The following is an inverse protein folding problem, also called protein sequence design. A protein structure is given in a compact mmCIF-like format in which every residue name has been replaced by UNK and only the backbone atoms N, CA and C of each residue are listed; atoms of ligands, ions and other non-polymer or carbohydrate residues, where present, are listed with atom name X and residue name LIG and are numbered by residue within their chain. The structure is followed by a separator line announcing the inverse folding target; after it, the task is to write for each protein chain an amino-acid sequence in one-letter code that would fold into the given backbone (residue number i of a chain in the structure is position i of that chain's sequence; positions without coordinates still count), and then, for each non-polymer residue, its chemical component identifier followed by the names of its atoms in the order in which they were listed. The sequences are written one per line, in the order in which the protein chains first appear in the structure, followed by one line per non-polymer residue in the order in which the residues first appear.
data_IF_161084448730
#
_entry.id   IF_161084448730
#
_cell.length_a   1.000
_cell.length_b   1.000
_cell.length_c   1.000
_cell.angle_alpha   90.00
_cell.angle_beta   90.00
_cell.angle_gamma   90.00
#
_symmetry.space_group_name_H-M   'P 1'
#
loop_
_entity.id
_entity.type
_entity.pdbx_description
1 polymer ?
#
# COMPACT_ATOMS: atom_id res chain seq x y z
N UNK A 1 -12.78 13.39 19.60
CA UNK A 1 -12.34 13.63 17.77
C UNK A 1 -10.86 13.63 16.99
N UNK A 2 -10.43 12.14 16.94
CA UNK A 2 -8.90 12.58 16.35
C UNK A 2 -9.23 12.64 14.89
N UNK A 3 -9.20 13.81 14.14
CA UNK A 3 -8.98 13.99 12.50
C UNK A 3 -8.41 13.38 12.01
N UNK A 4 -8.78 11.98 11.64
CA UNK A 4 -7.70 11.06 10.66
C UNK A 4 -7.07 11.98 9.81
N UNK A 5 -5.84 11.97 9.76
CA UNK A 5 -5.53 13.25 8.69
C UNK A 5 -4.73 12.04 7.90
N UNK A 6 -5.33 12.12 6.92
CA UNK A 6 -4.70 11.81 5.31
C UNK A 6 -3.22 11.26 5.57
N UNK A 7 -2.81 9.92 5.38
CA UNK A 7 -1.67 9.35 5.16
C UNK A 7 -0.05 10.75 4.45
N UNK A 8 -0.93 11.16 3.63
CA UNK A 8 -0.41 12.60 2.80
C UNK A 8 0.28 13.71 3.80
N UNK A 9 -0.62 14.39 4.43
CA UNK A 9 0.11 14.90 6.04
C UNK A 9 0.50 14.46 6.84
N UNK A 10 0.26 12.84 7.30
CA UNK A 10 1.42 12.49 7.88
C UNK A 10 2.79 12.16 7.25
N UNK A 11 2.94 11.86 6.44
CA UNK A 11 4.01 11.94 5.55
C UNK A 11 4.37 13.25 5.10
N UNK A 12 3.96 14.20 4.71
CA UNK A 12 4.46 15.29 4.64
C UNK A 12 5.56 15.83 6.37
N UNK A 13 4.03 15.93 7.08
CA UNK A 13 4.72 16.40 8.60
C UNK A 13 5.78 15.42 9.52
N UNK A 14 5.74 13.88 9.04
CA UNK A 14 7.06 13.07 9.31
C UNK A 14 8.03 13.98 8.60
N UNK A 15 7.85 13.97 7.59
CA UNK A 15 9.15 14.59 6.57
C UNK A 15 9.90 15.91 7.37
N UNK A 16 9.06 16.75 7.30
CA UNK A 16 9.36 18.01 7.45
C UNK A 16 10.09 18.24 9.20
N UNK A 17 9.08 17.39 9.98
CA UNK A 17 9.97 16.94 11.37
C UNK A 17 11.49 16.72 11.33
N UNK A 18 11.37 15.12 10.51
CA UNK A 18 13.18 14.95 10.06
C UNK A 18 13.49 15.80 9.86
N UNK A 19 13.45 16.62 8.61
CA UNK A 19 14.22 17.80 8.02
C UNK A 19 14.65 18.74 9.28
N UNK A 20 13.39 19.25 9.86
CA UNK A 20 13.63 20.21 11.00
C UNK A 20 14.58 19.45 11.77
N UNK A 21 14.80 18.66 12.57
CA UNK A 21 15.77 17.79 13.34
C UNK A 21 16.66 17.27 12.81
N UNK A 22 17.22 17.17 11.56
CA UNK A 22 18.75 17.23 11.07
C UNK A 22 19.17 18.28 10.85
N UNK A 23 18.33 19.21 10.56
CA UNK A 23 19.32 20.79 10.03
C UNK A 23 19.08 21.17 11.09
N UNK A 24 17.92 21.17 12.30
CA UNK A 24 18.29 21.55 13.87
C UNK A 24 19.71 21.45 14.47
N UNK A 25 19.80 19.72 13.97
CA UNK A 25 21.00 19.17 14.95
C UNK A 25 22.57 19.44 14.54
N UNK A 26 22.09 19.39 13.00
CA UNK A 26 23.44 19.82 12.07
C UNK A 26 24.07 21.38 12.15
N UNK A 27 22.75 22.76 12.82
CA UNK A 27 23.00 24.08 12.96
C UNK A 27 23.85 23.94 14.17
N UNK A 28 23.15 22.72 15.52
CA UNK A 28 23.95 23.10 16.85
C UNK A 28 25.31 22.72 16.51
N UNK A 29 25.96 21.58 16.03
CA UNK A 29 27.18 21.12 15.50
C UNK A 29 28.22 21.88 14.76
N UNK A 30 27.67 22.72 13.78
CA UNK A 30 28.09 23.69 13.21
C UNK A 30 28.16 25.00 13.86
N UNK A 31 27.15 25.40 14.29
CA UNK A 31 27.20 26.53 15.61
C UNK A 31 28.38 26.34 16.69
N UNK A 32 28.50 25.34 17.38
CA UNK A 32 29.47 25.32 18.22
C UNK A 32 31.00 24.55 17.75
N UNK A 33 30.95 24.04 16.64
CA UNK A 33 32.40 24.18 15.78
C UNK A 33 33.03 25.45 15.35
N UNK A 34 32.05 26.50 14.85
CA UNK A 34 32.14 27.62 14.28
C UNK A 34 32.73 28.48 15.14
N UNK A 35 32.28 28.84 16.76
CA UNK A 35 32.72 29.70 17.61
C UNK A 35 34.50 29.17 18.71
N UNK A 36 34.13 27.68 18.38
CA UNK A 36 35.62 27.42 18.51
C UNK A 36 36.81 27.49 17.35
N UNK A 37 36.60 27.78 15.99
CA UNK A 37 37.00 27.78 15.11
C UNK A 37 37.69 29.07 15.21
N UNK A 38 36.74 30.24 15.82
CA UNK A 38 36.84 31.58 15.73
C UNK A 38 37.55 31.77 16.72
N UNK A 39 37.92 31.76 17.78
CA UNK A 39 38.52 31.46 18.70
C UNK A 39 40.36 31.25 18.71
N UNK A 40 39.93 29.88 17.77
CA UNK A 40 42.02 29.30 17.73
C UNK A 40 42.12 30.17 16.76
N UNK A 41 41.49 30.61 15.49
CA UNK A 41 42.18 32.01 14.41
C UNK A 41 42.65 32.78 15.28
N UNK A 42 41.92 33.67 16.13
CA UNK A 42 41.97 34.73 16.98
C UNK A 42 43.50 34.70 17.58
N UNK A 43 43.09 33.81 18.41
CA UNK A 43 44.32 33.13 19.29
C UNK A 43 45.70 32.83 18.28
N UNK A 44 45.45 32.55 16.91
CA UNK A 44 46.79 31.85 16.29
C UNK A 44 47.04 33.51 15.84
N UNK A 45 46.51 34.51 15.45
CA UNK A 45 46.69 35.26 14.83
C UNK A 45 47.13 36.28 15.82
N UNK A 46 47.11 36.52 17.27
CA UNK A 46 46.94 37.64 18.09
C UNK A 46 48.34 37.20 18.55
N UNK A 47 48.60 35.65 18.80
CA UNK A 47 50.20 35.04 19.17
C UNK A 47 51.07 35.51 18.68
N UNK A 48 50.82 35.43 17.17
CA UNK A 48 51.99 35.50 15.88
C UNK A 48 52.34 37.28 16.25
N UNK A 49 51.19 37.92 16.39
CA UNK A 49 51.42 39.67 16.53
C UNK A 49 52.12 39.84 17.98
N UNK A 50 51.70 39.23 19.29
CA UNK A 50 52.34 39.34 20.21
C UNK A 50 53.46 38.88 20.22
N UNK A 51 54.19 37.69 19.78
CA UNK A 51 55.98 37.24 19.91
C UNK A 51 56.54 37.93 18.48
N UNK A 52 55.53 38.89 17.78
CA UNK A 52 56.44 39.79 16.86
C UNK A 52 56.93 40.81 17.48
N UNK A 53 55.75 41.29 18.16
CA UNK A 53 56.10 42.61 19.31
C UNK A 53 57.17 42.34 20.54
N UNK A 54 57.04 41.10 20.76
CA UNK A 54 58.23 41.20 21.83
C UNK A 54 59.71 40.77 21.07
N UNK A 55 59.86 40.56 20.20
CA UNK A 55 60.93 40.17 19.00
C UNK A 55 61.31 41.18 18.26
N UNK A 56 60.95 42.42 18.51
CA UNK A 56 61.45 43.35 17.64
C UNK A 56 62.51 43.89 18.62
N UNK A 57 63.80 44.42 17.28
CA UNK A 57 65.03 44.79 18.16
C UNK A 57 64.65 45.81 18.86
N UNK A 58 64.02 46.67 18.11
CA UNK A 58 63.79 48.06 18.39
C UNK A 58 62.83 48.30 19.62
N UNK A 59 62.12 47.28 19.62
CA UNK A 59 60.95 47.29 20.96
C UNK A 59 61.79 46.77 22.36
N UNK A 60 62.88 45.87 22.08
CA UNK A 60 63.71 45.69 23.70
C UNK A 60 64.77 47.03 23.57
N UNK A 61 65.80 47.27 22.56
CA UNK A 61 66.56 48.67 22.54
C UNK A 61 66.17 49.39 23.96
N UNK A 62 64.95 49.66 23.22
CA UNK A 62 63.89 50.84 24.23
C UNK A 62 63.63 50.48 25.32
N UNK A 63 63.72 49.65 26.45
CA UNK A 63 63.40 48.95 27.40
C UNK A 63 64.65 49.99 28.55
N UNK A 64 66.19 49.96 27.53
CA UNK A 64 67.08 50.75 28.58
C UNK A 64 66.80 52.08 28.19
N UNK A 65 65.64 52.75 27.60
CA UNK A 65 66.18 54.12 27.37
C UNK A 65 64.95 55.18 28.42
N UNK A 66 65.83 55.86 28.49
CA UNK A 66 64.82 57.23 29.72
C UNK A 66 63.47 56.83 29.67
N UNK A 67 62.95 56.98 28.29
CA UNK A 67 61.31 57.11 28.04
C UNK A 67 61.19 56.07 26.70
N UNK A 68 61.21 54.64 27.23
CA UNK A 68 60.99 53.91 26.82
C UNK A 68 59.51 53.83 25.72
N UNK A 69 58.41 54.83 26.63
CA UNK A 69 57.22 54.94 25.44
C UNK A 69 57.44 55.68 24.52
N UNK A 70 58.35 56.24 23.89
CA UNK A 70 58.48 57.77 23.01
C UNK A 70 58.81 56.95 21.96
N UNK A 71 59.25 55.35 21.82
CA UNK A 71 59.66 54.37 20.97
C UNK A 71 58.33 53.16 20.63
N UNK A 72 58.15 53.00 21.90
CA UNK A 72 57.50 51.59 22.04
C UNK A 72 56.01 52.18 21.62
N UNK A 73 55.49 52.98 21.64
CA UNK A 73 53.86 53.35 21.96
C UNK A 73 53.22 54.02 20.27
N UNK A 74 54.21 54.61 19.32
CA UNK A 74 53.91 54.68 17.85
C UNK A 74 53.81 53.15 17.38
N UNK A 75 55.08 52.74 17.68
CA UNK A 75 55.26 51.07 17.38
C UNK A 75 54.00 50.07 17.48
N UNK A 76 53.53 50.43 18.79
CA UNK A 76 52.20 49.73 19.27
C UNK A 76 51.11 49.70 18.44
N UNK A 77 50.83 51.11 18.32
CA UNK A 77 49.47 51.63 17.85
C UNK A 77 49.22 51.14 16.19
N UNK A 78 50.74 51.38 15.19
CA UNK A 78 50.84 50.96 13.91
C UNK A 78 50.51 49.87 13.58
N UNK A 79 50.30 48.88 14.81
CA UNK A 79 50.78 47.50 14.95
C UNK A 79 49.15 46.95 15.13
N UNK A 80 48.56 47.51 15.93
CA UNK A 80 47.60 47.68 16.66
C UNK A 80 46.58 47.87 15.31
N UNK A 81 46.30 49.23 14.77
CA UNK A 81 45.50 49.44 13.36
C UNK A 81 45.84 48.57 12.73
N UNK A 82 46.72 48.19 12.04
CA UNK A 82 47.12 47.18 10.84
C UNK A 82 46.87 45.90 11.09
N UNK A 83 46.77 45.01 12.22
CA UNK A 83 46.39 43.72 12.68
C UNK A 83 44.77 44.04 13.35
N UNK A 84 44.00 44.80 13.30
CA UNK A 84 42.59 44.96 13.67
C UNK A 84 42.46 44.38 15.26
N UNK A 85 43.45 45.34 15.94
CA UNK A 85 43.03 44.97 17.58
C UNK A 85 43.03 45.32 18.37
N UNK A 86 41.78 45.24 19.82
CA UNK A 86 41.67 46.35 20.65
C UNK A 86 42.68 47.28 21.31
N UNK A 87 43.36 46.68 21.21
CA UNK A 87 45.02 47.12 22.02
C UNK A 87 46.20 45.89 21.81
N UNK A 88 47.75 47.06 21.85
CA UNK A 88 48.69 46.54 21.67
C UNK A 88 49.41 46.89 23.18
N UNK A 89 49.99 46.58 24.21
CA UNK A 89 50.36 46.77 25.55
C UNK A 89 51.57 46.29 25.76
N UNK A 90 53.06 46.79 25.50
CA UNK A 90 53.56 46.79 26.40
C UNK A 90 53.43 47.21 27.55
N UNK A 91 54.05 46.24 28.46
CA UNK A 91 54.81 46.88 29.76
C UNK A 91 56.15 45.81 30.46
N UNK A 92 56.97 46.45 31.51
CA UNK A 92 58.20 46.13 31.85
C UNK A 92 57.39 45.16 33.60
N UNK A 93 59.05 44.62 33.53
CA UNK A 93 59.04 43.36 34.35
C UNK A 93 58.02 43.52 35.84
N UNK A 94 57.98 45.54 36.28
CA UNK A 94 57.09 45.89 37.03
C UNK A 94 55.21 45.89 37.14
N UNK A 95 54.96 45.86 35.70
CA UNK A 95 53.73 46.25 35.28
C UNK A 95 53.41 47.25 34.83
N UNK A 96 54.02 48.18 34.56
CA UNK A 96 54.63 49.78 34.33
C UNK A 96 54.31 49.43 32.36
N UNK A 97 53.26 50.15 32.17
CA UNK A 97 52.88 50.16 30.75
C UNK A 97 53.45 51.31 29.77
N UNK A 98 54.44 50.46 28.85
CA UNK A 98 55.00 52.15 28.20
C UNK A 98 53.89 52.02 26.58
N UNK A 99 52.66 51.20 26.19
CA UNK A 99 51.94 51.54 25.30
C UNK A 99 50.53 51.01 25.06
N UNK A 100 49.68 51.88 25.23
CA UNK A 100 48.37 51.74 25.51
C UNK A 100 47.57 52.82 24.56
N UNK A 101 46.23 51.95 24.13
CA UNK A 101 45.74 52.48 23.23
C UNK A 101 45.13 54.31 23.81
N UNK A 102 44.65 54.10 24.79
CA UNK A 102 44.46 55.21 25.55
C UNK A 102 45.54 55.55 26.17
N UNK A 103 46.43 57.05 25.87
CA UNK A 103 47.73 57.65 26.04
C UNK A 103 48.36 57.96 27.66
N UNK A 104 46.49 58.24 28.53
CA UNK A 104 46.48 58.52 29.81
C UNK A 104 46.85 57.09 30.96
N UNK A 105 47.09 56.05 29.67
CA UNK A 105 47.00 54.87 30.98
C UNK A 105 48.23 54.50 30.44
N UNK A 106 49.03 55.15 29.85
CA UNK A 106 51.29 54.57 30.10
C UNK A 106 51.26 55.44 31.16
N UNK A 107 52.43 54.49 31.81
CA UNK A 107 52.99 54.89 33.31
C UNK A 107 52.05 54.09 33.81
N UNK A 108 51.49 53.99 33.83
CA UNK A 108 50.48 53.31 34.68
C UNK A 108 50.43 51.75 35.45
N UNK A 109 49.65 50.83 36.16
CA UNK A 109 50.17 49.46 36.29
C UNK A 109 49.10 48.92 35.87
N UNK A 110 49.73 47.30 35.08
CA UNK A 110 48.61 46.80 34.03
C UNK A 110 47.41 46.17 35.45
N UNK A 111 46.53 46.33 34.82
CA UNK A 111 44.96 46.22 35.77
C UNK A 111 45.07 44.51 35.66
N UNK A 112 45.59 43.45 35.03
CA UNK A 112 45.39 41.82 35.22
C UNK A 112 47.02 41.58 35.46
N UNK A 113 46.86 40.44 36.31
CA UNK A 113 47.58 39.64 36.45
C UNK A 113 48.81 39.07 35.27
N UNK A 114 50.46 40.02 35.37
CA UNK A 114 51.27 40.23 34.63
C UNK A 114 52.14 38.60 35.07
N UNK A 115 51.87 37.25 36.11
CA UNK A 115 52.73 36.92 36.46
C UNK A 115 53.19 35.66 35.31
N UNK A 116 52.01 35.31 34.77
CA UNK A 116 52.36 34.20 33.98
C UNK A 116 53.51 34.61 32.64
N UNK A 117 52.93 35.36 32.19
CA UNK A 117 54.28 35.87 31.12
C UNK A 117 55.95 36.25 31.43
N UNK A 118 55.46 37.14 32.83
CA UNK A 118 56.87 37.69 33.41
C UNK A 118 57.89 36.15 34.21
N UNK A 119 56.98 34.59 34.26
CA UNK A 119 57.65 33.53 34.34
C UNK A 119 58.28 32.91 33.19
N UNK A 120 57.98 33.60 32.16
CA UNK A 120 58.60 33.16 30.83
C UNK A 120 57.25 32.24 29.97
N UNK A 121 56.14 32.19 30.33
CA UNK A 121 55.24 31.44 29.56
C UNK A 121 53.62 32.42 28.87
N UNK A 122 53.80 31.32 28.07
CA UNK A 122 52.66 32.68 27.08
C UNK A 122 51.42 32.52 27.84
N UNK A 123 50.33 33.66 28.08
CA UNK A 123 49.15 33.06 28.50
C UNK A 123 48.09 33.91 27.43
N UNK A 124 47.26 32.30 27.12
CA UNK A 124 46.06 32.52 26.49
C UNK A 124 44.56 32.71 27.20
N UNK A 125 43.20 33.48 26.99
CA UNK A 125 42.58 33.92 28.07
C UNK A 125 41.48 35.01 27.91
N UNK A 126 40.53 35.15 28.71
CA UNK A 126 39.81 35.81 29.04
C UNK A 126 40.02 36.70 30.55
N UNK A 127 40.39 38.05 30.26
CA UNK A 127 40.37 38.73 31.58
C UNK A 127 39.34 40.13 31.10
N UNK A 128 39.17 41.08 32.08
CA UNK A 128 38.70 42.15 32.24
C UNK A 128 40.20 43.52 32.21
N UNK A 129 39.86 44.45 31.22
CA UNK A 129 41.22 45.46 31.43
C UNK A 129 40.28 46.61 31.49
N UNK A 130 41.19 47.37 31.12
CA UNK A 130 40.74 49.36 30.89
C UNK A 130 40.05 49.45 29.85
N UNK A 131 39.57 48.65 29.22
CA UNK A 131 39.31 48.67 27.86
C UNK A 131 37.55 47.66 27.89
N UNK A 132 37.65 46.99 28.92
CA UNK A 132 36.72 45.59 28.83
C UNK A 132 37.06 44.31 29.43
N UNK A 133 36.01 43.52 28.54
CA UNK A 133 36.02 42.26 28.73
C UNK A 133 36.78 41.39 27.13
N UNK A 134 37.72 41.41 27.36
CA UNK A 134 39.04 41.11 26.39
C UNK A 134 39.58 39.35 26.37
N UNK A 135 39.45 38.94 25.02
CA UNK A 135 40.14 37.49 24.53
C UNK A 135 41.57 37.81 24.40
N UNK A 136 42.55 37.46 24.80
CA UNK A 136 44.16 37.84 24.81
C UNK A 136 44.91 36.94 25.19
N UNK A 137 46.20 37.59 24.58
CA UNK A 137 47.51 36.90 24.69
C UNK A 137 48.74 37.72 24.94
N UNK A 138 49.36 37.37 26.29
CA UNK A 138 50.14 37.76 26.67
C UNK A 138 51.49 36.93 26.45
N UNK A 139 52.91 37.77 25.39
CA UNK A 139 53.93 36.74 25.58
C UNK A 139 55.18 37.42 26.68
N UNK A 140 55.99 36.89 27.06
CA UNK A 140 56.92 37.26 27.55
C UNK A 140 58.14 38.09 26.44
N UNK A 141 58.08 39.30 27.00
CA UNK A 141 59.65 40.29 26.45
C UNK A 141 60.81 39.66 26.77
N UNK A 142 61.82 39.00 26.15
CA UNK A 142 63.40 38.75 26.94
C UNK A 142 64.62 39.53 26.11
N UNK A 143 65.17 39.83 27.18
CA UNK A 143 66.28 40.65 26.84
C UNK A 143 67.58 39.52 26.06
N UNK A 144 68.49 40.46 25.57
CA UNK A 144 69.82 39.35 24.63
C UNK A 144 70.32 38.29 25.74
N UNK A 145 70.49 38.62 27.12
CA UNK A 145 70.40 37.42 27.84
C UNK A 145 69.82 36.12 28.46
N UNK A 146 68.60 36.72 27.79
CA UNK A 146 67.41 35.38 27.64
C UNK A 146 66.47 36.13 29.46
N UNK A 147 67.09 36.90 30.16
CA UNK A 147 66.18 37.40 31.01
C UNK A 147 64.46 38.28 30.84
N UNK A 148 63.66 38.16 31.67
CA UNK A 148 62.48 38.43 31.21
C UNK A 148 62.22 39.76 31.47
N UNK A 149 62.44 40.75 30.70
CA UNK A 149 62.26 42.32 30.98
C UNK A 149 60.83 42.72 30.57
N UNK A 150 59.84 42.23 30.59
CA UNK A 150 58.47 42.68 30.67
C UNK A 150 57.70 41.67 29.83
N UNK A 151 56.29 42.30 28.81
CA UNK A 151 55.40 41.78 28.82
C UNK A 151 54.70 41.94 27.65
N UNK A 152 54.52 41.37 26.59
CA UNK A 152 53.68 42.32 25.52
C UNK A 152 52.28 41.42 25.26
N UNK A 153 51.31 42.47 25.14
CA UNK A 153 49.63 41.98 25.53
C UNK A 153 49.12 42.62 24.39
N UNK A 154 48.47 41.68 23.70
CA UNK A 154 47.48 41.99 22.60
C UNK A 154 46.17 41.39 22.86
N UNK A 155 45.27 41.95 22.44
CA UNK A 155 43.64 41.36 22.52
C UNK A 155 42.50 41.98 21.94
N UNK A 156 41.50 41.36 21.79
CA UNK A 156 40.07 41.70 20.72
C UNK A 156 39.22 41.60 22.16
N UNK A 157 38.00 42.54 22.15
CA UNK A 157 36.95 42.94 22.63
C UNK A 157 35.85 41.50 22.40
N UNK A 158 36.04 40.70 23.83
CA UNK A 158 34.55 39.76 23.52
C UNK A 158 33.46 40.18 22.81
N UNK A 159 32.80 41.19 22.87
CA UNK A 159 31.90 41.91 21.92
C UNK A 159 31.96 42.02 20.45
N UNK A 160 33.38 41.91 20.03
CA UNK A 160 33.57 41.98 19.24
C UNK A 160 33.55 40.61 18.31
N UNK A 161 34.53 39.59 19.17
CA UNK A 161 33.86 37.74 19.06
C UNK A 161 32.51 37.68 18.69
N UNK A 162 31.67 38.25 19.80
CA UNK A 162 30.57 37.36 19.84
C UNK A 162 29.02 38.36 18.92
N UNK A 163 30.07 39.45 17.91
CA UNK A 163 29.58 40.26 16.88
C UNK A 163 29.76 39.88 15.65
N UNK A 164 30.96 39.25 15.65
CA UNK A 164 31.51 38.40 14.44
C UNK A 164 30.60 37.09 14.51
N UNK A 165 31.07 36.30 15.80
CA UNK A 165 29.93 34.88 15.83
C UNK A 165 28.16 34.88 15.42
N UNK A 166 27.56 36.50 15.89
CA UNK A 166 26.50 36.15 15.61
C UNK A 166 26.17 36.65 14.02
N UNK A 167 26.74 37.75 13.57
CA UNK A 167 27.02 37.88 11.80
C UNK A 167 27.25 36.16 11.30
N UNK A 168 27.83 35.43 11.52
CA UNK A 168 28.01 34.39 10.92
C UNK A 168 26.86 33.14 11.29
N UNK A 169 26.29 33.22 12.66
CA UNK A 169 25.44 32.41 12.97
C UNK A 169 24.05 33.50 12.12
N UNK A 170 23.63 34.46 11.73
CA UNK A 170 22.46 34.53 10.73
C UNK A 170 22.72 34.35 9.51
N UNK A 171 24.16 34.05 8.77
CA UNK A 171 24.38 33.42 7.13
C UNK A 171 24.15 31.49 7.73
N UNK A 172 24.61 31.30 8.91
CA UNK A 172 24.47 30.07 8.74
C UNK A 172 22.82 29.70 8.86
N UNK A 173 22.16 29.97 9.81
CA UNK A 173 20.84 30.36 10.12
C UNK A 173 19.79 30.50 8.86
N UNK A 174 20.32 31.23 7.84
CA UNK A 174 19.41 31.73 6.13
C UNK A 174 19.91 30.38 5.35
N UNK A 175 21.03 29.87 5.84
CA UNK A 175 21.20 28.63 4.78
C UNK A 175 20.66 26.95 5.42
N UNK A 176 20.48 27.53 6.62
CA UNK A 176 19.87 26.51 7.32
C UNK A 176 17.84 26.16 6.90
N UNK A 177 17.75 27.66 6.88
CA UNK A 177 16.23 28.03 6.57
C UNK A 177 16.19 27.45 5.25
N UNK A 178 16.97 27.73 3.90
CA UNK A 178 16.98 27.75 2.52
C UNK A 178 16.98 25.81 2.83
N UNK A 179 18.14 25.20 3.17
CA UNK A 179 17.96 23.77 3.10
C UNK A 179 16.33 23.51 3.71
N UNK A 180 16.18 23.50 4.06
CA UNK A 180 14.86 23.20 5.20
C UNK A 180 13.47 23.14 4.24
N UNK A 181 13.51 24.67 3.88
CA UNK A 181 12.70 25.23 2.51
C UNK A 181 12.66 23.95 1.53
N UNK A 182 14.22 24.08 0.80
CA UNK A 182 13.79 23.05 -0.03
C UNK A 182 13.97 21.40 0.16
N UNK A 183 14.24 20.93 1.31
CA UNK A 183 14.09 19.98 1.83
C UNK A 183 12.64 19.50 2.11
N UNK A 184 11.80 20.45 2.33
CA UNK A 184 10.35 19.84 2.00
C UNK A 184 9.97 20.28 1.04
N UNK A 185 10.14 21.40 0.26
CA UNK A 185 9.02 20.95 -1.15
C UNK A 185 9.88 19.82 -2.29
N UNK A 186 11.26 19.67 -2.11
CA UNK A 186 11.63 18.34 -2.49
C UNK A 186 10.84 16.92 -2.47
N UNK A 187 10.63 17.24 -0.82
CA UNK A 187 9.86 15.54 -0.23
C UNK A 187 8.87 15.45 -0.44
N UNK A 188 7.49 16.80 -0.69
CA UNK A 188 6.12 17.28 -1.11
C UNK A 188 6.76 16.80 -2.87
N UNK A 189 7.56 17.22 -3.64
CA UNK A 189 7.63 16.31 -4.98
C UNK A 189 7.73 15.16 -4.79
N UNK A 190 8.06 13.96 -4.59
CA UNK A 190 8.73 13.48 -3.98
C UNK A 190 7.58 11.83 -3.98
N UNK A 191 6.97 12.95 -2.34
CA UNK A 191 5.79 12.45 -2.44
C UNK A 191 4.23 12.57 -3.55
N UNK A 192 4.17 13.22 -4.37
CA UNK A 192 3.74 13.53 -5.60
C UNK A 192 4.02 13.19 -6.70
N UNK A 193 5.24 12.66 -6.63
CA UNK A 193 5.75 12.03 -7.84
C UNK A 193 5.30 10.49 -7.77
N UNK A 194 5.63 9.74 -6.68
CA UNK A 194 5.10 8.59 -6.29
C UNK A 194 3.66 8.31 -6.39
N UNK A 195 2.84 9.54 -5.87
CA UNK A 195 1.29 9.43 -6.32
C UNK A 195 1.04 9.18 -7.68
N UNK A 196 1.80 10.35 -8.30
CA UNK A 196 1.26 9.79 -9.78
C UNK A 196 1.05 8.56 -10.31
N UNK A 197 2.37 7.49 -9.70
CA UNK A 197 2.36 6.45 -10.22
C UNK A 197 1.84 4.96 -9.69
N UNK A 198 1.27 5.60 -8.58
CA UNK A 198 0.38 4.57 -7.59
C UNK A 198 -1.29 4.86 -8.18
N UNK A 199 -1.28 5.78 -9.13
CA UNK A 199 -2.46 6.02 -9.93
C UNK A 199 -3.95 7.13 -8.58
N UNK A 200 -3.30 7.46 -8.26
CA UNK A 200 -3.42 8.88 -6.85
C UNK A 200 -4.39 7.66 -5.97
N UNK A 201 -4.21 6.57 -6.02
CA UNK A 201 -5.07 6.24 -4.79
C UNK A 201 -4.38 5.45 -3.32
N UNK A 202 -5.37 6.06 -2.60
CA UNK A 202 -4.90 5.88 -0.99
C UNK A 202 -4.31 4.11 -0.60
N UNK A 203 -4.11 4.05 0.30
CA UNK A 203 -3.52 2.28 0.80
C UNK A 203 -4.42 1.88 1.09
N UNK A 204 -5.25 2.34 1.40
CA UNK A 204 -6.81 1.50 2.11
C UNK A 204 -7.56 1.34 0.85
N UNK A 205 -8.00 2.11 -0.44
CA UNK A 205 -8.23 1.98 -1.58
C UNK A 205 -7.29 1.23 -2.35
N UNK A 206 -6.34 0.87 -2.33
CA UNK A 206 -5.52 -0.24 -3.11
C UNK A 206 -5.86 -1.53 -2.17
N UNK A 207 -5.33 -1.35 -1.17
CA UNK A 207 -6.21 -2.66 0.02
C UNK A 207 -7.06 -3.47 -0.52
N UNK A 208 -8.23 -2.21 -0.53
CA UNK A 208 -9.67 -2.79 -1.15
C UNK A 208 -9.52 -3.33 -2.46
N UNK A 209 -8.86 -2.61 -3.42
CA UNK A 209 -8.82 -3.13 -4.94
C UNK A 209 -8.12 -4.40 -5.45
N UNK A 210 -7.16 -4.60 -4.35
CA UNK A 210 -5.94 -6.09 -4.29
C UNK A 210 -7.62 -7.21 -3.63
N UNK A 211 -8.28 -6.73 -2.23
CA UNK A 211 -9.23 -7.26 -1.67
C UNK A 211 -10.56 -7.96 -2.45
N UNK A 212 -11.09 -7.11 -3.19
CA UNK A 212 -11.64 -7.14 -4.40
C UNK A 212 -11.63 -8.10 -5.38
N UNK A 213 -10.82 -7.80 -6.20
CA UNK A 213 -9.98 -9.18 -7.05
C UNK A 213 -9.98 -10.26 -6.44
N UNK A 214 -9.62 -10.26 -5.40
CA UNK A 214 -9.87 -11.94 -4.64
C UNK A 214 -11.27 -12.66 -4.42
N UNK A 215 -12.10 -11.27 -4.09
CA UNK A 215 -13.48 -11.38 -3.40
C UNK A 215 -14.10 -12.08 -5.04
N UNK A 216 -13.26 -11.53 -6.25
CA UNK A 216 -14.26 -11.84 -7.46
C UNK A 216 -14.10 -13.07 -8.09
N UNK A 217 -12.89 -13.52 -7.67
CA UNK A 217 -12.07 -15.06 -7.96
C UNK A 217 -12.73 -16.12 -7.04
N UNK A 218 -13.18 -15.72 -5.61
CA UNK A 218 -13.49 -16.85 -5.26
C UNK A 218 -15.22 -16.67 -4.94
N UNK A 219 -15.69 -15.96 -5.40
CA UNK A 219 -17.57 -15.21 -5.91
C UNK A 219 -17.55 -15.91 -7.11
N UNK A 220 -17.05 -16.58 -8.22
CA UNK A 220 -17.25 -16.65 -9.59
C UNK A 220 -17.70 -18.42 -9.13
N UNK A 221 -19.41 -18.31 -9.31
CA UNK A 221 -19.94 -19.55 -9.16
C UNK A 221 -19.63 -20.75 -10.65
N UNK A 222 -18.36 -20.03 -11.52
CA UNK A 222 -17.71 -20.80 -12.48
C UNK A 222 -16.39 -21.12 -12.27
N UNK A 223 -15.85 -22.55 -12.42
CA UNK A 223 -14.37 -22.44 -12.59
C UNK A 223 -13.72 -22.30 -13.16
N UNK A 224 -12.70 -21.23 -13.43
CA UNK A 224 -11.52 -20.83 -14.33
C UNK A 224 -9.91 -21.55 -13.95
N UNK A 225 -9.21 -22.05 -14.64
CA UNK A 225 -8.61 -22.58 -14.78
C UNK A 225 -7.41 -22.11 -16.35
N UNK A 226 -6.42 -21.30 -16.06
CA UNK A 226 -5.72 -21.33 -16.88
C UNK A 226 -3.80 -22.11 -16.62
N UNK A 227 -3.65 -22.60 -18.18
CA UNK A 227 -2.76 -23.48 -18.29
C UNK A 227 -1.53 -22.22 -19.08
N UNK A 228 0.09 -21.89 -19.07
CA UNK A 228 1.16 -21.65 -19.74
C UNK A 228 1.63 -22.66 -21.05
N UNK A 229 1.97 -21.85 -22.16
CA UNK A 229 2.48 -22.48 -22.70
C UNK A 229 3.29 -23.63 -23.29
N UNK A 230 3.59 -24.10 -21.50
CA UNK A 230 4.22 -25.52 -21.30
C UNK A 230 3.12 -26.33 -20.78
N UNK A 231 1.75 -26.04 -20.77
CA UNK A 231 0.85 -26.97 -20.09
C UNK A 231 0.48 -26.76 -18.32
N UNK A 232 1.28 -26.22 -17.99
CA UNK A 232 1.39 -26.11 -16.58
C UNK A 232 0.12 -25.37 -15.92
N UNK A 233 -0.57 -25.52 -15.52
CA UNK A 233 -1.79 -24.92 -14.69
C UNK A 233 -1.25 -23.75 -13.97
N UNK A 234 -1.40 -22.67 -14.20
CA UNK A 234 -1.00 -21.17 -13.35
C UNK A 234 -1.85 -20.27 -12.41
N UNK A 235 -3.16 -20.71 -12.92
CA UNK A 235 -4.58 -20.21 -12.17
C UNK A 235 -5.60 -20.83 -11.78
N UNK A 236 -5.70 -21.53 -11.08
CA UNK A 236 -7.50 -22.69 -10.63
C UNK A 236 -7.78 -21.26 -9.41
N UNK A 237 -8.99 -20.99 -9.24
CA UNK A 237 -10.25 -20.45 -8.54
C UNK A 237 -11.08 -21.75 -7.47
N UNK A 238 -11.49 -21.30 -6.56
CA UNK A 238 -11.96 -22.18 -5.54
C UNK A 238 -13.08 -23.16 -6.24
N UNK A 239 -13.93 -22.35 -7.25
CA UNK A 239 -14.84 -23.00 -7.88
C UNK A 239 -14.29 -24.37 -9.10
N UNK A 240 -13.21 -23.72 -9.69
CA UNK A 240 -12.63 -25.08 -10.26
C UNK A 240 -11.95 -26.32 -9.40
N UNK A 241 -11.51 -25.87 -8.28
CA UNK A 241 -10.81 -26.83 -7.61
C UNK A 241 -12.05 -27.59 -6.80
N UNK A 242 -13.09 -27.29 -6.20
CA UNK A 242 -14.18 -27.85 -6.28
C UNK A 242 -14.93 -28.63 -6.66
N UNK A 243 -15.14 -28.82 -8.12
CA UNK A 243 -15.28 -29.35 -8.93
C UNK A 243 -14.81 -30.47 -9.83
N UNK A 244 -13.26 -30.32 -9.50
CA UNK A 244 -12.27 -31.43 -9.18
C UNK A 244 -12.01 -32.45 -8.39
N UNK A 245 -12.62 -31.78 -7.19
CA UNK A 245 -12.51 -32.34 -5.96
C UNK A 245 -10.90 -32.39 -5.39
N UNK A 246 -10.56 -31.52 -5.62
CA UNK A 246 -8.81 -31.38 -5.50
C UNK A 246 -8.50 -29.97 -4.60
N UNK A 247 -7.93 -30.10 -3.85
CA UNK A 247 -6.97 -29.05 -3.00
C UNK A 247 -6.29 -27.75 -4.29
N UNK A 248 -6.92 -26.64 -3.93
CA UNK A 248 -6.01 -25.48 -5.01
C UNK A 248 -4.39 -25.17 -5.17
N UNK A 249 -4.12 -26.08 -4.20
CA UNK A 249 -3.12 -25.45 -4.05
C UNK A 249 -2.10 -27.17 -4.55
N UNK A 250 -2.79 -27.60 -4.97
CA UNK A 250 -2.40 -29.06 -5.26
C UNK A 250 -2.46 -29.20 -6.86
N UNK A 251 -3.15 -28.04 -7.09
CA UNK A 251 -3.63 -27.54 -8.54
C UNK A 251 -2.32 -26.62 -9.59
N UNK A 252 -2.21 -25.87 -8.55
CA UNK A 252 -0.99 -25.11 -8.70
C UNK A 252 0.31 -25.36 -9.54
N UNK A 253 1.15 -24.94 -10.62
CA UNK A 253 1.88 -25.61 -11.11
C UNK A 253 1.81 -26.56 -11.74
N UNK A 254 0.75 -27.65 -11.28
CA UNK A 254 0.79 -29.12 -11.61
C UNK A 254 0.42 -29.03 -13.41
N UNK A 255 1.02 -30.52 -13.81
CA UNK A 255 0.96 -30.83 -15.65
C UNK A 255 -0.59 -30.67 -15.75
N UNK A 256 -1.26 -30.17 -16.63
CA UNK A 256 -2.75 -29.78 -16.92
C UNK A 256 -3.28 -31.71 -17.79
N UNK A 257 -2.24 -32.00 -17.88
CA UNK A 257 -2.39 -33.71 -18.54
C UNK A 257 -2.76 -34.50 -17.58
N UNK A 258 -2.01 -34.61 -16.45
CA UNK A 258 -2.04 -35.10 -15.22
C UNK A 258 -3.05 -34.87 -14.07
N UNK A 259 -3.38 -33.61 -14.02
CA UNK A 259 -4.42 -33.03 -13.19
C UNK A 259 -5.31 -32.67 -14.18
N UNK A 260 -6.12 -32.94 -15.15
CA UNK A 260 -7.28 -32.77 -15.54
C UNK A 260 -7.76 -34.41 -16.13
N UNK A 261 -8.60 -34.74 -16.16
CA UNK A 261 -9.33 -35.51 -16.91
C UNK A 261 -8.86 -35.79 -17.91
N UNK A 262 -9.16 -36.53 -18.88
CA UNK A 262 -8.90 -36.88 -20.20
C UNK A 262 -9.90 -35.92 -21.25
N UNK A 263 -11.20 -35.95 -20.98
CA UNK A 263 -12.19 -34.67 -21.52
C UNK A 263 -12.02 -33.62 -21.27
N UNK A 264 -11.68 -32.85 -19.83
CA UNK A 264 -10.83 -31.87 -19.74
C UNK A 264 -9.89 -31.42 -20.85
N UNK A 265 -8.89 -32.01 -20.35
CA UNK A 265 -7.52 -31.89 -20.62
C UNK A 265 -7.76 -31.62 -22.60
N UNK A 266 -8.61 -32.74 -23.64
CA UNK A 266 -8.81 -32.49 -24.96
C UNK A 266 -9.70 -31.26 -25.18
N UNK A 267 -10.89 -30.91 -24.18
CA UNK A 267 -11.14 -29.70 -24.34
C UNK A 267 -9.91 -27.80 -24.29
N UNK A 268 -9.39 -28.55 -23.50
CA UNK A 268 -8.25 -27.65 -23.31
C UNK A 268 -6.83 -27.69 -24.37
N UNK A 269 -6.92 -28.78 -24.69
CA UNK A 269 -6.23 -28.60 -26.07
C UNK A 269 -6.52 -28.47 -27.35
N UNK A 270 -7.55 -28.72 -27.84
CA UNK A 270 -8.16 -28.45 -28.78
C UNK A 270 -8.91 -27.42 -28.56
N UNK A 271 -9.11 -26.51 -27.53
CA UNK A 271 -10.51 -25.34 -28.19
C UNK A 271 -11.51 -25.67 -28.22
N UNK A 272 -12.54 -25.13 -27.41
CA UNK A 272 -13.75 -25.75 -27.10
C UNK A 272 -15.09 -24.41 -26.95
N UNK A 273 -15.49 -23.48 -27.80
CA UNK A 273 -15.97 -22.23 -27.97
C UNK A 273 -17.39 -22.57 -27.66
N UNK A 274 -18.23 -24.04 -28.25
CA UNK A 274 -19.27 -23.46 -28.26
C UNK A 274 -20.05 -24.28 -26.51
N UNK A 275 -19.31 -25.00 -25.71
CA UNK A 275 -19.06 -25.47 -24.65
C UNK A 275 -19.35 -27.42 -24.82
N UNK A 276 -18.15 -28.28 -24.70
CA UNK A 276 -18.71 -29.22 -24.15
C UNK A 276 -19.41 -29.62 -22.86
N UNK A 277 -20.33 -30.84 -22.99
CA UNK A 277 -20.65 -31.52 -21.46
C UNK A 277 -19.56 -32.50 -21.28
N UNK A 278 -19.06 -32.47 -19.71
CA UNK A 278 -17.71 -33.16 -19.18
C UNK A 278 -18.54 -33.25 -17.88
N UNK A 279 -18.37 -34.78 -17.51
CA UNK A 279 -18.71 -35.43 -16.18
C UNK A 279 -17.45 -35.20 -14.98
N UNK A 280 -17.41 -34.60 -14.33
CA UNK A 280 -16.19 -35.00 -12.84
C UNK A 280 -16.92 -34.86 -11.98
N UNK A 281 -16.65 -36.38 -11.32
CA UNK A 281 -16.76 -36.38 -10.16
C UNK A 281 -18.82 -36.93 -9.83
N UNK A 282 -19.36 -35.94 -9.54
CA UNK A 282 -20.73 -35.46 -9.34
C UNK A 282 -21.56 -34.85 -10.04
N UNK A 283 -20.49 -34.01 -10.55
CA UNK A 283 -20.41 -32.61 -11.53
C UNK A 283 -20.62 -32.44 -12.44
N UNK A 284 -21.77 -32.13 -13.37
CA UNK A 284 -21.53 -32.03 -14.61
C UNK A 284 -21.73 -30.73 -15.47
N UNK A 285 -20.44 -30.43 -16.07
CA UNK A 285 -20.10 -29.32 -16.08
C UNK A 285 -19.91 -29.06 -17.82
N UNK A 286 -20.36 -27.65 -18.19
CA UNK A 286 -19.76 -27.27 -19.23
C UNK A 286 -18.67 -26.95 -19.31
N UNK A 287 -18.01 -27.26 -20.44
CA UNK A 287 -16.14 -27.20 -20.50
C UNK A 287 -15.91 -25.73 -21.52
N UNK A 288 -15.53 -24.64 -21.29
CA UNK A 288 -15.11 -24.05 -22.59
C UNK A 288 -13.82 -24.08 -22.52
N UNK A 289 -13.45 -23.98 -23.53
CA UNK A 289 -11.70 -23.40 -24.16
C UNK A 289 -11.37 -22.00 -25.14
N UNK A 290 -10.01 -21.66 -24.75
CA UNK A 290 -9.93 -20.90 -25.70
C UNK A 290 -8.78 -21.65 -26.39
N UNK A 291 -8.24 -23.11 -25.92
CA UNK A 291 -7.49 -23.67 -26.99
C UNK A 291 -5.91 -23.38 -26.38
N UNK A 292 -5.29 -24.91 -26.19
CA UNK A 292 -3.83 -24.79 -25.82
C UNK A 292 -2.51 -24.81 -27.21
N UNK A 293 -3.28 -25.10 -28.36
CA UNK A 293 -2.30 -25.45 -29.63
C UNK A 293 -3.61 -24.47 -30.51
N UNK A 294 -2.74 -23.49 -31.19
CA UNK A 294 -3.30 -22.85 -32.09
C UNK A 294 -1.92 -22.58 -33.22
N UNK A 295 -2.39 -23.11 -34.69
CA UNK A 295 -1.60 -23.19 -36.22
C UNK A 295 -0.44 -23.95 -35.65
N UNK A 296 -0.53 -24.97 -34.76
CA UNK A 296 0.34 -26.02 -34.15
C UNK A 296 1.42 -25.20 -32.95
N UNK A 297 1.24 -24.15 -32.74
CA UNK A 297 2.23 -23.76 -31.85
C UNK A 297 1.62 -24.14 -30.29
N UNK A 298 2.29 -24.31 -28.96
CA UNK A 298 1.73 -24.59 -27.92
C UNK A 298 1.32 -22.82 -27.02
N UNK A 299 0.31 -22.26 -26.86
CA UNK A 299 -0.21 -21.62 -26.53
C UNK A 299 -1.06 -21.38 -25.25
N UNK A 300 -0.85 -20.29 -23.91
CA UNK A 300 -1.83 -19.92 -23.09
C UNK A 300 -2.93 -20.42 -23.41
N UNK A 301 -3.77 -21.04 -22.57
CA UNK A 301 -5.03 -21.69 -22.28
C UNK A 301 -5.71 -21.31 -21.36
N UNK A 302 -7.00 -20.74 -21.42
CA UNK A 302 -8.25 -20.78 -20.25
C UNK A 302 -9.24 -21.77 -20.14
N UNK A 303 -9.36 -22.48 -19.03
CA UNK A 303 -10.77 -23.01 -19.03
C UNK A 303 -11.81 -22.64 -18.22
N UNK A 304 -13.10 -22.49 -18.82
CA UNK A 304 -13.95 -22.04 -18.28
C UNK A 304 -15.12 -23.51 -17.90
N UNK A 305 -15.57 -23.73 -16.31
CA UNK A 305 -16.06 -24.66 -16.43
C UNK A 305 -17.73 -24.36 -15.69
N UNK A 306 -18.59 -24.44 -16.25
CA UNK A 306 -20.23 -24.07 -15.62
C UNK A 306 -21.06 -25.44 -15.05
N UNK A 307 -21.44 -25.57 -13.86
CA UNK A 307 -21.81 -26.54 -12.77
C UNK A 307 -23.36 -26.51 -13.95
N UNK A 308 -24.13 -27.30 -14.94
CA UNK A 308 -25.01 -27.53 -14.94
C UNK A 308 -25.89 -29.03 -14.30
N UNK A 309 -25.60 -29.66 -12.97
CA UNK A 309 -25.58 -30.70 -12.09
C UNK A 309 -27.03 -30.21 -11.89
N UNK A 310 -28.10 -29.21 -11.36
CA UNK A 310 -29.31 -28.85 -11.26
C UNK A 310 -30.24 -29.43 -12.50
N UNK A 311 -29.71 -28.75 -13.27
CA UNK A 311 -30.36 -28.75 -14.95
C UNK A 311 -30.67 -30.02 -15.21
N UNK A 312 -29.27 -30.78 -15.39
CA UNK A 312 -29.43 -32.33 -15.37
C UNK A 312 -30.21 -33.35 -14.47
N UNK A 313 -30.11 -32.51 -13.12
CA UNK A 313 -31.48 -32.83 -12.13
C UNK A 313 -32.38 -33.06 -12.79
N UNK A 314 -33.51 -32.14 -13.06
CA UNK A 314 -34.20 -31.35 -13.20
C UNK A 314 -34.94 -32.57 -14.43
N UNK A 315 -34.24 -32.12 -15.42
CA UNK A 315 -34.53 -32.51 -16.81
C UNK A 315 -34.71 -34.60 -16.72
N UNK A 316 -33.64 -35.24 -15.78
CA UNK A 316 -34.23 -36.90 -15.21
C UNK A 316 -35.55 -36.52 -14.22
N UNK A 317 -35.96 -36.45 -13.72
CA UNK A 317 -36.79 -35.90 -13.27
C UNK A 317 -38.14 -35.38 -13.87
N UNK A 318 -38.29 -35.08 -15.21
CA UNK A 318 -38.95 -35.20 -16.29
C UNK A 318 -39.51 -35.94 -16.06
N UNK A 319 -38.31 -36.77 -17.62
CA UNK A 319 -38.24 -37.85 -17.60
C UNK A 319 -38.91 -39.02 -17.15
N UNK A 320 -38.28 -38.83 -15.87
CA UNK A 320 -38.90 -40.32 -14.70
C UNK A 320 -40.38 -39.70 -14.00
N UNK A 321 -41.09 -39.11 -14.49
CA UNK A 321 -42.40 -38.54 -14.00
C UNK A 321 -43.10 -38.63 -15.60
N UNK A 322 -42.63 -38.62 -16.79
CA UNK A 322 -43.21 -38.88 -17.92
C UNK A 322 -43.21 -40.67 -18.16
N UNK A 323 -42.38 -41.14 -17.88
CA UNK A 323 -42.18 -42.45 -17.67
C UNK A 323 -43.48 -42.90 -17.03
N UNK A 324 -43.81 -42.40 -15.60
CA UNK A 324 -44.47 -42.89 -14.34
C UNK A 324 -46.13 -42.83 -14.91
N UNK A 325 -45.92 -41.63 -15.55
CA UNK A 325 -47.43 -40.73 -16.55
C UNK A 325 -48.36 -42.07 -17.35
N UNK A 326 -46.79 -42.36 -18.05
CA UNK A 326 -47.06 -43.37 -19.18
C UNK A 326 -47.36 -44.54 -18.91
N UNK A 327 -47.20 -44.99 -18.28
CA UNK A 327 -47.06 -46.20 -16.93
C UNK A 327 -48.68 -46.10 -16.33
N UNK A 328 -49.27 -45.15 -15.98
CA UNK A 328 -50.44 -44.91 -15.52
C UNK A 328 -51.70 -44.87 -15.99
N UNK A 329 -51.34 -44.47 -17.67
CA UNK A 329 -52.24 -44.10 -18.53
C UNK A 329 -52.61 -45.44 -19.09
N UNK A 330 -51.91 -46.88 -19.03
CA UNK A 330 -51.51 -48.03 -19.67
C UNK A 330 -52.75 -49.18 -19.17
N UNK A 331 -53.04 -48.52 -17.54
CA UNK A 331 -53.62 -49.58 -16.73
C UNK A 331 -54.88 -48.72 -15.93
N UNK A 332 -54.90 -47.86 -15.71
CA UNK A 332 -56.00 -46.89 -15.17
C UNK A 332 -57.27 -46.53 -15.24
N UNK A 333 -58.53 -47.08 -14.53
CA UNK A 333 -59.74 -46.39 -14.70
C UNK A 333 -59.66 -44.60 -15.14
N UNK A 334 -60.37 -44.25 -15.69
CA UNK A 334 -60.26 -42.69 -15.94
C UNK A 334 -60.87 -41.85 -14.55
N UNK A 335 -61.06 -40.99 -14.29
CA UNK A 335 -61.24 -40.25 -12.93
C UNK A 335 -62.93 -40.00 -12.86
N UNK A 336 -63.66 -40.63 -11.52
CA UNK A 336 -65.30 -40.22 -11.81
C UNK A 336 -65.74 -41.39 -12.09
N UNK A 337 -64.67 -42.85 -13.08
CA UNK A 337 -66.11 -43.59 -12.79
C UNK A 337 -65.02 -45.29 -11.87
N UNK A 338 -66.34 -45.74 -11.12
CA UNK A 338 -65.90 -46.53 -9.94
C UNK A 338 -65.75 -48.11 -10.97
N UNK A 339 -64.82 -49.14 -10.31
CA UNK A 339 -64.52 -50.19 -11.18
C UNK A 339 -66.36 -50.92 -11.00
N UNK A 340 -66.68 -51.07 -9.47
CA UNK A 340 -68.20 -51.59 -9.40
C UNK A 340 -69.26 -51.29 -9.94
N UNK A 341 -69.22 -49.85 -10.18
CA UNK A 341 -70.08 -49.17 -11.13
C UNK A 341 -69.99 -49.86 -12.47
N UNK A 342 -68.53 -50.01 -13.15
CA UNK A 342 -68.29 -50.11 -14.29
C UNK A 342 -68.75 -51.64 -14.67
N UNK A 343 -68.46 -52.45 -13.66
CA UNK A 343 -68.99 -53.83 -13.59
C UNK A 343 -70.80 -54.31 -13.58
N UNK A 344 -71.11 -53.56 -12.66
CA UNK A 344 -73.01 -53.46 -13.53
C UNK A 344 -73.38 -52.76 -14.27
N UNK A 345 -72.45 -51.97 -15.11
CA UNK A 345 -72.98 -50.89 -16.63
C UNK A 345 -72.83 -52.45 -17.43
N UNK A 346 -71.35 -52.76 -17.50
CA UNK A 346 -70.66 -54.09 -18.05
C UNK A 346 -71.94 -55.11 -18.49
N UNK A 347 -72.39 -55.69 -17.23
CA UNK A 347 -73.27 -56.43 -17.60
C UNK A 347 -74.75 -56.28 -17.33
N UNK A 348 -75.07 -54.89 -17.63
CA UNK A 348 -76.47 -54.51 -17.80
C UNK A 348 -76.55 -55.13 -19.14
N UNK A 349 -75.24 -54.02 -20.10
CA UNK A 349 -75.14 -54.04 -21.59
C UNK A 349 -75.04 -55.53 -21.83
N UNK A 350 -74.56 -56.79 -21.47
CA UNK A 350 -74.97 -57.85 -21.77
C UNK A 350 -76.21 -58.35 -21.44
N UNK A 351 -76.84 -57.96 -20.94
CA UNK A 351 -78.68 -59.03 -20.51
C UNK A 351 -79.10 -57.89 -20.97
N UNK A 352 -79.16 -56.61 -21.58
CA UNK A 352 -79.82 -56.20 -22.75
C UNK A 352 -78.78 -55.48 -24.27
N UNK A 353 -79.02 -56.77 -24.98
CA UNK A 353 -77.91 -56.70 -26.19
C UNK A 353 -78.78 -55.54 -26.83
N UNK A 354 -78.16 -54.23 -27.36
CA UNK A 354 -78.72 -53.20 -28.09
C UNK A 354 -79.56 -52.76 -27.15
N UNK A 355 -78.42 -51.59 -26.58
CA UNK A 355 -79.50 -50.42 -25.52
C UNK A 355 -78.41 -49.23 -25.52
N UNK A 356 -79.69 -48.36 -25.18
CA UNK A 356 -79.30 -46.85 -25.03
C UNK A 356 -78.43 -46.49 -23.54
N UNK A 357 -77.73 -45.34 -23.54
CA UNK A 357 -77.49 -45.01 -22.18
C UNK A 357 -78.40 -44.42 -21.22
N UNK A 358 -79.82 -44.33 -21.65
CA UNK A 358 -80.86 -44.23 -20.40
C UNK A 358 -81.31 -44.90 -20.27
N UNK A 359 -81.54 -46.56 -21.43
CA UNK A 359 -82.23 -47.81 -20.41
C UNK A 359 -81.10 -48.55 -20.15
N UNK A 360 -80.04 -48.23 -19.79
CA UNK A 360 -78.71 -49.08 -19.37
C UNK A 360 -79.28 -47.66 -17.55
N UNK A 361 -78.73 -46.82 -17.77
CA UNK A 361 -79.23 -45.91 -16.79
C UNK A 361 -80.06 -46.40 -16.04
N UNK A 362 -81.35 -46.49 -16.38
CA UNK A 362 -82.33 -46.94 -15.61
C UNK A 362 -82.51 -48.36 -14.96
N UNK A 363 -81.64 -48.96 -15.85
CA UNK A 363 -81.18 -50.77 -15.28
C UNK A 363 -80.48 -50.81 -13.96
N UNK A 364 -79.23 -50.20 -14.10
CA UNK A 364 -78.79 -50.24 -13.17
C UNK A 364 -78.63 -48.82 -12.21
N UNK A 365 -79.65 -48.18 -12.08
CA UNK A 365 -80.05 -46.97 -11.46
C UNK A 365 -79.31 -45.88 -11.48
N UNK A 366 -78.69 -45.51 -12.44
CA UNK A 366 -78.19 -44.13 -12.72
C UNK A 366 -78.30 -43.38 -13.51
N UNK A 367 -77.84 -41.88 -13.80
CA UNK A 367 -78.41 -41.27 -13.95
C UNK A 367 -77.70 -41.73 -16.25
N UNK A 368 -78.65 -41.06 -16.77
CA UNK A 368 -78.31 -40.89 -17.98
C UNK A 368 -76.62 -41.00 -18.56
N UNK A 369 -76.30 -39.55 -18.34
CA UNK A 369 -75.44 -38.61 -18.29
C UNK A 369 -74.32 -39.83 -17.76
N UNK A 370 -74.12 -40.45 -16.53
CA UNK A 370 -73.19 -41.38 -15.70
C UNK A 370 -73.12 -42.91 -16.74
N UNK A 371 -74.17 -43.18 -16.99
CA UNK A 371 -74.73 -44.51 -17.85
C UNK A 371 -73.31 -43.70 -19.37
N UNK A 372 -73.91 -43.16 -19.96
CA UNK A 372 -72.91 -42.88 -20.84
C UNK A 372 -72.02 -42.64 -21.01
N UNK A 373 -71.17 -42.61 -19.71
CA UNK A 373 -69.22 -42.34 -19.68
C UNK A 373 -69.01 -43.44 -19.34
N UNK A 374 -69.65 -44.21 -19.08
CA UNK A 374 -69.24 -45.51 -18.71
C UNK A 374 -68.87 -46.60 -19.63
N UNK A 375 -70.28 -46.68 -20.55
CA UNK A 375 -70.58 -46.78 -22.30
C UNK A 375 -69.28 -46.54 -23.02
N UNK A 376 -69.13 -45.21 -22.81
CA UNK A 376 -68.10 -44.05 -23.61
C UNK A 376 -66.85 -44.87 -23.40
N UNK A 377 -66.15 -45.30 -22.36
CA UNK A 377 -65.11 -45.99 -21.14
C UNK A 377 -64.89 -47.62 -21.91
N UNK A 378 -66.16 -48.19 -21.65
CA UNK A 378 -66.34 -49.63 -22.60
C UNK A 378 -65.75 -49.60 -23.88
N UNK A 379 -66.73 -48.82 -24.79
CA UNK A 379 -66.25 -48.75 -26.14
C UNK A 379 -65.02 -48.05 -26.15
N UNK A 380 -64.10 -47.23 -25.76
CA UNK A 380 -62.85 -46.62 -25.78
C UNK A 380 -61.78 -47.91 -25.50
N UNK A 381 -62.31 -49.08 -24.69
CA UNK A 381 -61.36 -50.09 -24.15
C UNK A 381 -61.55 -51.42 -24.95
N UNK A 382 -62.34 -50.97 -26.05
CA UNK A 382 -62.70 -51.92 -27.10
C UNK A 382 -64.10 -53.10 -26.39
N UNK A 383 -64.29 -52.98 -25.14
CA UNK A 383 -65.01 -53.82 -24.40
C UNK A 383 -66.95 -53.59 -24.87
N UNK A 384 -67.40 -52.62 -25.74
CA UNK A 384 -68.23 -52.28 -26.44
C UNK A 384 -68.02 -51.78 -27.91
N UNK A 385 -69.62 -52.29 -28.71
CA UNK A 385 -69.30 -51.58 -29.83
C UNK A 385 -70.91 -50.61 -30.05
N UNK A 386 -70.51 -49.08 -30.21
CA UNK A 386 -71.38 -48.10 -30.71
C UNK A 386 -71.89 -47.77 -32.34
N UNK A 387 -73.05 -47.82 -32.28
CA UNK A 387 -73.70 -47.81 -32.97
C UNK A 387 -74.55 -46.67 -32.87
N UNK A 388 -75.19 -45.60 -34.15
CA UNK A 388 -76.08 -44.74 -34.36
C UNK A 388 -77.18 -45.29 -34.81
N UNK A 389 -78.12 -44.97 -34.11
CA UNK A 389 -79.66 -44.97 -34.07
C UNK A 389 -80.02 -44.02 -34.49
N UNK A 390 -80.76 -43.56 -36.39
CA UNK A 390 -81.65 -42.86 -36.66
C UNK A 390 -82.99 -42.81 -36.72
N UNK A 391 -83.33 -44.29 -36.28
CA UNK A 391 -85.07 -44.51 -36.32
C UNK A 391 -86.38 -43.59 -35.50
N UNK A 392 -85.62 -42.38 -34.56
CA UNK A 392 -86.16 -42.06 -34.03
C UNK A 392 -87.00 -40.49 -34.12
N UNK A 393 -88.05 -40.48 -34.32
CA UNK A 393 -88.21 -38.93 -34.76
C UNK A 393 -87.87 -38.14 -33.73
N UNK A 394 -86.66 -36.92 -33.83
CA UNK A 394 -85.87 -36.67 -33.05
C UNK A 394 -84.39 -36.81 -33.28
N UNK A 395 -83.18 -36.32 -32.26
CA UNK A 395 -82.25 -35.94 -32.16
C UNK A 395 -81.51 -37.62 -32.56
N UNK A 396 -80.71 -38.41 -33.09
CA UNK A 396 -80.28 -39.89 -33.31
C UNK A 396 -79.38 -40.38 -32.06
N UNK A 397 -80.11 -41.39 -31.63
CA UNK A 397 -79.59 -42.00 -30.70
C UNK A 397 -78.62 -42.91 -30.72
N UNK A 398 -77.65 -42.60 -29.73
CA UNK A 398 -76.49 -43.87 -29.52
C UNK A 398 -76.87 -45.21 -28.86
N UNK A 399 -76.96 -46.26 -29.93
CA UNK A 399 -76.16 -47.69 -29.10
C UNK A 399 -75.58 -48.61 -28.97
N UNK A 400 -75.42 -48.89 -27.91
CA UNK A 400 -74.18 -49.81 -27.26
C UNK A 400 -74.62 -51.31 -27.78
N UNK A 401 -73.57 -52.13 -27.74
CA UNK A 401 -74.02 -53.65 -27.62
C UNK A 401 -72.38 -54.20 -26.97
N UNK A 402 -72.53 -55.08 -25.80
CA UNK A 402 -71.54 -55.43 -25.72
C UNK A 402 -70.04 -56.51 -26.84
N UNK A 403 -68.96 -56.11 -26.49
CA UNK A 403 -68.18 -56.83 -27.33
C UNK A 403 -67.77 -58.25 -27.19
N UNK A 404 -68.62 -59.46 -27.71
CA UNK A 404 -67.86 -60.63 -27.06
C UNK A 404 -66.74 -61.35 -27.50
N UNK A 405 -66.10 -60.66 -28.02
CA UNK A 405 -64.37 -60.66 -28.27
C UNK A 405 -63.43 -60.36 -27.24
N UNK A 406 -64.02 -60.17 -26.19
CA UNK A 406 -62.65 -59.96 -25.26
C UNK A 406 -63.02 -60.44 -23.62
#
# INVERSE_FOLDING_TARGET
MASKMTLRVQLLVLQALIVFLVTLATGIVAGALQEQALRESYKDRMQAVAQSIASLPTVREAFDDADPSSTIQPIAEVIREASDLAYVVVANADGIRYSHPNPYRIGEKVSTDPSIPLAGEIYVGTQTGTLGTSWRVKVPVFADDGAVIGTASVGILESELNDEFMRNLAWLISAMLAAAVLGVFGSAWVTSVIRRRIYLLEPDQIAALVKNQETTLHGLSEGVITVNAAGRITLVNDAAARFLDKDAAELDGADAASALGEDLHTALREGEDAGRPVIVGPHVLVARSTGSRHDGVDVEATLLLRDHTELHDVVRRVEAADAIIAFRQRFGLPKGLSAETLDRVATALVTRPDASATEIGADVQISRVSARRYLEHLASSGRAIRTLDYSTKGRPSTRYRANDTV
#
